data_IF_425907032704
#
_entry.id   IF_425907032704
#
_cell.length_a   1.000
_cell.length_b   1.000
_cell.length_c   1.000
_cell.angle_alpha   90.00
_cell.angle_beta   90.00
_cell.angle_gamma   90.00
#
_symmetry.space_group_name_H-M   'P 1'
#
loop_
_entity.id
_entity.type
_entity.pdbx_description
1 polymer ?
#
# COMPACT_ATOMS: atom_id res chain seq x y z
N UNK A 1 -36.20 -8.42 -7.09
CA UNK A 1 -34.40 -7.60 -7.24
C UNK A 1 -33.92 -8.97 -8.04
N UNK A 2 -33.68 -8.75 -9.38
CA UNK A 2 -33.25 -10.06 -10.16
C UNK A 2 -31.69 -10.06 -9.63
N UNK A 3 -30.84 -11.00 -8.83
CA UNK A 3 -29.69 -11.40 -8.41
C UNK A 3 -29.31 -12.03 -9.60
N UNK A 4 -28.24 -11.30 -10.18
CA UNK A 4 -27.55 -11.81 -10.95
C UNK A 4 -26.47 -13.13 -10.72
N UNK A 5 -27.30 -14.49 -10.48
CA UNK A 5 -26.36 -15.39 -9.62
C UNK A 5 -25.21 -16.13 -10.44
N UNK A 6 -23.83 -15.41 -10.72
CA UNK A 6 -22.72 -15.79 -10.93
C UNK A 6 -22.49 -17.53 -10.79
N UNK A 7 -22.72 -18.36 -11.52
CA UNK A 7 -22.00 -19.64 -11.51
C UNK A 7 -20.71 -19.86 -11.27
N UNK A 8 -20.68 -20.96 -10.95
CA UNK A 8 -19.52 -21.79 -10.17
C UNK A 8 -18.65 -21.68 -11.12
N UNK A 9 -18.94 -22.14 -12.63
CA UNK A 9 -17.79 -22.25 -13.37
C UNK A 9 -17.41 -20.99 -14.13
N UNK A 10 -17.94 -20.10 -14.23
CA UNK A 10 -18.11 -18.33 -14.32
C UNK A 10 -16.40 -18.12 -13.30
N UNK A 11 -16.63 -18.20 -12.11
CA UNK A 11 -15.74 -17.50 -11.12
C UNK A 11 -14.39 -19.13 -11.26
N UNK A 12 -14.32 -20.49 -12.05
CA UNK A 12 -13.55 -20.81 -11.86
C UNK A 12 -12.67 -20.73 -13.37
N UNK A 13 -13.31 -20.44 -13.96
CA UNK A 13 -12.67 -20.10 -15.38
C UNK A 13 -11.48 -18.57 -15.09
N UNK A 14 -11.88 -17.84 -14.10
CA UNK A 14 -10.96 -16.65 -13.37
C UNK A 14 -10.19 -17.26 -12.67
N UNK A 15 -9.93 -18.63 -12.10
CA UNK A 15 -9.06 -18.93 -10.98
C UNK A 15 -7.35 -18.34 -11.01
N UNK A 16 -7.35 -17.98 -12.10
CA UNK A 16 -5.71 -17.74 -12.30
C UNK A 16 -5.76 -15.93 -12.10
N UNK A 17 -6.32 -15.02 -12.24
CA UNK A 17 -6.76 -13.61 -12.08
C UNK A 17 -6.71 -13.80 -10.33
N UNK A 18 -7.88 -14.67 -9.68
CA UNK A 18 -7.62 -14.71 -7.94
C UNK A 18 -6.05 -15.26 -7.47
N UNK A 19 -5.73 -16.41 -8.17
CA UNK A 19 -4.42 -17.21 -7.51
C UNK A 19 -3.57 -15.85 -7.04
N UNK A 20 -3.22 -14.47 -8.67
CA UNK A 20 -2.07 -14.22 -8.73
C UNK A 20 -3.01 -12.56 -8.17
N UNK A 21 -3.64 -12.50 -7.62
CA UNK A 21 -4.23 -11.37 -7.00
C UNK A 21 -4.81 -10.24 -7.65
N UNK A 22 -5.11 -10.64 -8.74
CA UNK A 22 -5.51 -9.25 -10.12
C UNK A 22 -6.73 -9.54 -10.29
N UNK A 23 -7.92 -9.69 -9.48
CA UNK A 23 -8.98 -10.02 -9.22
C UNK A 23 -9.97 -8.95 -9.41
N UNK A 24 -8.94 -7.83 -9.34
CA UNK A 24 -9.82 -6.25 -9.57
C UNK A 24 -9.47 -6.39 -10.90
N UNK A 25 -8.86 -6.48 -11.75
CA UNK A 25 -9.15 -6.58 -13.19
C UNK A 25 -10.19 -7.03 -14.23
N UNK A 26 -10.51 -7.86 -12.74
CA UNK A 26 -11.99 -8.18 -13.56
C UNK A 26 -13.68 -7.39 -13.66
N UNK A 27 -14.20 -7.22 -14.54
CA UNK A 27 -15.44 -6.29 -14.38
C UNK A 27 -16.62 -6.83 -13.51
N UNK A 28 -16.13 -8.41 -12.61
CA UNK A 28 -17.27 -8.59 -12.18
C UNK A 28 -16.37 -9.00 -10.27
N UNK A 29 -15.28 -8.04 -10.37
CA UNK A 29 -14.36 -8.93 -9.28
C UNK A 29 -15.21 -8.71 -7.54
N UNK A 30 -16.08 -7.88 -7.35
CA UNK A 30 -16.77 -7.74 -6.42
C UNK A 30 -17.83 -9.08 -6.21
N UNK A 31 -18.63 -9.57 -7.33
CA UNK A 31 -19.90 -10.69 -7.31
C UNK A 31 -19.07 -11.93 -7.48
N UNK A 32 -17.45 -11.90 -7.69
CA UNK A 32 -16.86 -13.44 -7.69
C UNK A 32 -16.47 -13.51 -6.34
N UNK A 33 -15.37 -12.40 -5.31
CA UNK A 33 -15.24 -12.58 -4.19
C UNK A 33 -16.28 -12.87 -3.15
N UNK A 34 -17.99 -11.86 -3.71
CA UNK A 34 -18.34 -12.48 -2.57
C UNK A 34 -19.11 -13.75 -2.58
N UNK A 35 -19.19 -14.86 -4.44
CA UNK A 35 -19.34 -15.83 -4.67
C UNK A 35 -18.15 -17.03 -3.67
N UNK A 36 -16.94 -16.76 -3.73
CA UNK A 36 -15.95 -17.66 -2.89
C UNK A 36 -16.32 -17.51 -1.97
N UNK A 37 -16.76 -16.07 -1.14
CA UNK A 37 -17.11 -16.40 0.17
C UNK A 37 -17.95 -17.28 0.68
N UNK A 38 -18.83 -17.25 -0.09
CA UNK A 38 -20.74 -17.87 0.14
C UNK A 38 -20.41 -19.85 -0.05
N UNK A 39 -19.64 -20.10 -1.46
CA UNK A 39 -19.51 -21.32 -1.85
C UNK A 39 -18.90 -22.17 -1.22
N UNK A 40 -18.71 -23.14 -0.69
CA UNK A 40 -17.60 -23.80 0.10
C UNK A 40 -16.91 -24.50 -1.05
N UNK A 41 -17.31 -25.26 -2.31
CA UNK A 41 -16.54 -25.60 -3.40
C UNK A 41 -15.81 -24.72 -4.22
N UNK A 42 -15.85 -23.64 -4.42
CA UNK A 42 -14.94 -22.60 -5.52
C UNK A 42 -14.16 -22.14 -4.15
N UNK A 43 -14.21 -22.35 -2.92
CA UNK A 43 -12.86 -21.80 -1.83
C UNK A 43 -12.23 -22.99 -2.01
N UNK A 44 -12.45 -24.23 -1.43
CA UNK A 44 -11.61 -25.22 -1.56
C UNK A 44 -10.68 -25.33 -3.02
N UNK A 45 -11.65 -25.05 -4.72
CA UNK A 45 -10.59 -25.32 -5.44
C UNK A 45 -9.99 -24.13 -5.23
N UNK A 46 -10.08 -22.72 -5.00
CA UNK A 46 -9.08 -21.99 -5.16
C UNK A 46 -7.63 -22.11 -4.16
N UNK A 47 -8.22 -22.41 -2.91
CA UNK A 47 -7.68 -22.93 -1.84
C UNK A 47 -6.35 -24.55 -2.17
N UNK A 48 -6.69 -24.88 -3.41
CA UNK A 48 -6.33 -26.03 -3.98
C UNK A 48 -5.54 -26.07 -4.99
N UNK A 49 -5.69 -24.85 -6.09
CA UNK A 49 -5.29 -24.12 -6.63
C UNK A 49 -3.82 -23.29 -6.34
N UNK A 50 -4.15 -22.36 -5.79
CA UNK A 50 -2.87 -21.96 -4.71
C UNK A 50 -1.84 -22.75 -4.02
N UNK A 51 -2.60 -23.87 -3.33
CA UNK A 51 -0.96 -24.51 -2.90
C UNK A 51 -0.28 -25.38 -3.87
N UNK A 52 -1.27 -26.15 -5.36
CA UNK A 52 -0.47 -26.22 -6.32
C UNK A 52 0.78 -25.45 -6.87
N UNK A 53 0.42 -23.89 -7.19
CA UNK A 53 0.62 -22.68 -7.76
C UNK A 53 2.61 -22.97 -6.70
N UNK A 54 2.17 -22.73 -5.33
CA UNK A 54 3.48 -22.45 -4.12
C UNK A 54 3.91 -23.90 -4.35
N UNK A 55 3.21 -25.37 -4.32
CA UNK A 55 4.43 -26.24 -4.85
C UNK A 55 5.19 -25.53 -5.85
N UNK A 56 4.78 -25.53 -7.10
CA UNK A 56 5.26 -25.31 -8.68
C UNK A 56 6.58 -24.06 -8.40
N UNK A 57 6.16 -23.49 -7.51
CA UNK A 57 6.86 -21.85 -7.52
C UNK A 57 8.33 -22.29 -6.92
N UNK A 58 8.08 -23.11 -5.95
CA UNK A 58 8.79 -23.43 -4.84
C UNK A 58 9.66 -24.54 -5.53
N UNK A 59 9.29 -25.54 -5.85
CA UNK A 59 10.15 -26.50 -6.66
C UNK A 59 10.87 -25.71 -8.06
N UNK A 60 10.29 -24.84 -8.81
CA UNK A 60 11.24 -24.10 -9.75
C UNK A 60 12.58 -23.03 -9.09
N UNK A 61 12.16 -22.92 -7.79
CA UNK A 61 13.09 -22.13 -6.68
C UNK A 61 14.38 -22.90 -7.10
N UNK A 62 14.43 -23.89 -6.34
CA UNK A 62 15.12 -25.14 -5.98
C UNK A 62 15.45 -25.39 -6.91
N UNK A 63 14.90 -25.25 -8.37
CA UNK A 63 15.72 -26.18 -9.30
C UNK A 63 16.63 -24.99 -10.13
N UNK A 64 15.87 -23.42 -10.50
CA UNK A 64 16.90 -22.76 -10.70
C UNK A 64 17.36 -21.49 -10.02
N UNK A 65 18.50 -21.82 -10.58
CA UNK A 65 19.25 -20.88 -9.34
C UNK A 65 19.91 -20.11 -10.15
N UNK A 66 19.01 -19.38 -10.68
CA UNK A 66 19.38 -18.05 -12.00
C UNK A 66 20.32 -16.98 -10.99
N UNK A 67 21.00 -16.96 -10.82
CA UNK A 67 22.03 -15.81 -10.01
C UNK A 67 21.65 -14.45 -11.15
N UNK A 68 21.26 -13.12 -9.75
CA UNK A 68 21.17 -11.79 -10.32
C UNK A 68 22.63 -11.71 -11.09
N UNK A 69 22.50 -10.65 -12.50
CA UNK A 69 23.90 -10.13 -13.09
C UNK A 69 24.63 -9.01 -11.72
N UNK A 70 26.01 -9.37 -12.11
CA UNK A 70 26.52 -8.80 -10.80
C UNK A 70 26.58 -7.42 -11.25
N UNK A 71 26.19 -6.78 -12.34
CA UNK A 71 26.12 -5.13 -12.44
C UNK A 71 24.59 -4.87 -11.84
N UNK A 72 24.02 -5.23 -11.48
CA UNK A 72 22.45 -5.29 -10.65
C UNK A 72 23.13 -5.30 -8.87
N UNK A 73 24.39 -5.92 -9.13
CA UNK A 73 24.20 -5.96 -7.42
C UNK A 73 25.03 -4.43 -7.17
N UNK A 74 26.42 -4.31 -8.05
CA UNK A 74 26.99 -3.25 -8.02
C UNK A 74 26.52 -1.68 -8.26
N UNK A 75 24.83 -1.60 -8.93
CA UNK A 75 24.14 -0.70 -8.99
C UNK A 75 23.34 -0.11 -7.74
N UNK A 76 22.59 -1.93 -7.24
CA UNK A 76 22.23 -1.35 -5.83
C UNK A 76 22.89 -0.69 -4.88
N UNK A 77 24.55 -1.28 -4.53
CA UNK A 77 25.57 -1.18 -3.75
C UNK A 77 26.00 0.50 -4.04
N UNK A 78 25.46 1.18 -5.22
CA UNK A 78 25.99 2.28 -5.45
C UNK A 78 24.93 3.55 -4.85
N UNK A 79 23.63 2.80 -5.22
CA UNK A 79 22.34 3.24 -4.64
C UNK A 79 21.80 3.19 -3.32
N UNK A 80 22.41 2.08 -2.61
CA UNK A 80 22.44 2.20 -1.03
C UNK A 80 23.34 3.35 -0.26
N UNK A 81 24.39 3.63 -1.17
CA UNK A 81 25.72 4.46 -0.77
C UNK A 81 25.38 5.85 -0.81
N UNK A 82 24.78 5.86 -2.04
CA UNK A 82 24.21 7.41 -2.28
C UNK A 82 23.37 7.74 -1.12
N UNK A 83 22.28 6.84 -0.86
CA UNK A 83 21.14 7.12 0.15
C UNK A 83 21.65 6.97 1.54
N UNK A 84 22.73 6.40 1.85
CA UNK A 84 23.31 6.45 3.14
C UNK A 84 24.19 7.61 3.15
N UNK A 85 24.36 8.28 2.09
CA UNK A 85 25.88 9.69 2.03
C UNK A 85 24.48 10.37 2.06
N UNK A 86 22.96 10.61 1.83
CA UNK A 86 22.09 11.31 2.19
C UNK A 86 21.50 11.51 3.31
N UNK A 87 21.87 11.73 4.28
CA UNK A 87 21.46 12.34 5.28
C UNK A 87 20.30 11.99 5.87
N UNK A 88 19.31 11.31 6.68
CA UNK A 88 17.95 11.45 6.93
C UNK A 88 17.42 12.78 7.28
N UNK A 89 17.20 13.51 6.80
CA UNK A 89 16.70 15.07 7.09
C UNK A 89 15.76 15.33 7.58
N UNK A 90 15.57 14.99 9.18
CA UNK A 90 14.11 15.01 10.08
C UNK A 90 14.08 16.38 10.24
N UNK A 91 13.00 16.81 9.08
CA UNK A 91 12.21 18.05 9.21
C UNK A 91 11.20 17.99 10.51
N UNK A 92 11.40 18.83 10.96
CA UNK A 92 10.40 19.36 12.44
C UNK A 92 10.22 20.53 11.65
N UNK A 93 8.50 20.86 11.62
CA UNK A 93 7.85 22.03 11.27
C UNK A 93 6.85 22.30 12.66
N UNK A 94 7.61 23.44 13.15
CA UNK A 94 6.80 23.82 14.59
C UNK A 94 5.64 25.27 13.93
N UNK A 95 4.31 25.15 13.63
CA UNK A 95 3.42 25.87 13.54
C UNK A 95 2.71 26.36 14.75
N UNK A 96 2.27 27.99 14.90
CA UNK A 96 1.61 28.52 15.49
C UNK A 96 0.40 29.32 14.89
N UNK A 97 -1.06 29.38 15.21
CA UNK A 97 -1.83 29.79 14.31
C UNK A 97 -3.00 30.71 15.87
N UNK A 98 -3.26 31.68 15.29
CA UNK A 98 -4.16 32.02 16.75
C UNK A 98 -5.20 32.63 15.81
N UNK A 99 -6.58 32.32 16.65
CA UNK A 99 -7.94 32.68 15.87
C UNK A 99 -8.36 32.77 16.79
N UNK A 100 -8.70 34.82 16.41
CA UNK A 100 -9.62 35.53 17.43
C UNK A 100 -11.17 35.13 16.41
N UNK A 101 -12.31 34.74 17.37
CA UNK A 101 -13.63 34.60 17.17
C UNK A 101 -14.04 35.35 18.40
N UNK A 102 -14.70 36.14 17.78
CA UNK A 102 -16.08 37.20 18.26
C UNK A 102 -17.34 36.55 18.07
N UNK A 103 -18.15 36.70 19.58
CA UNK A 103 -19.35 35.50 19.52
C UNK A 103 -20.23 37.06 20.29
N UNK A 104 -21.42 37.21 19.38
CA UNK A 104 -22.37 37.94 19.80
C UNK A 104 -23.47 37.05 21.20
N UNK A 105 -24.67 38.08 21.54
CA UNK A 105 -25.34 38.19 22.85
C UNK A 105 -26.43 36.55 22.46
N UNK A 106 -26.21 35.90 21.68
CA UNK A 106 -26.83 34.72 20.76
C UNK A 106 -25.94 33.73 20.75
N UNK A 107 -25.03 33.80 20.68
CA UNK A 107 -23.90 32.75 20.43
C UNK A 107 -23.78 32.38 19.09
N UNK A 108 -24.23 33.39 17.98
CA UNK A 108 -23.53 33.31 16.38
C UNK A 108 -22.10 34.17 16.60
N UNK A 109 -21.36 33.76 15.47
CA UNK A 109 -19.82 33.95 15.38
C UNK A 109 -19.91 35.11 14.22
N UNK A 110 -19.79 36.78 15.09
CA UNK A 110 -20.32 37.99 13.83
C UNK A 110 -19.09 38.14 13.27
N UNK A 111 -17.51 37.87 13.48
CA UNK A 111 -16.40 38.06 13.81
C UNK A 111 -14.99 36.60 13.37
N UNK A 112 -14.56 36.70 12.29
CA UNK A 112 -13.57 34.99 11.92
C UNK A 112 -12.00 36.34 11.75
N UNK A 113 -10.87 36.01 12.52
CA UNK A 113 -9.64 36.79 11.47
C UNK A 113 -8.53 35.54 11.86
N UNK A 114 -8.26 34.92 11.27
CA UNK A 114 -7.32 34.11 11.19
C UNK A 114 -5.97 34.64 10.82
N UNK A 115 -5.09 34.65 12.02
CA UNK A 115 -3.48 35.39 11.92
C UNK A 115 -2.67 33.95 11.97
N UNK A 116 -1.84 33.93 11.10
CA UNK A 116 -0.42 33.29 11.47
C UNK A 116 0.74 33.61 11.45
N UNK A 117 0.89 33.70 12.79
CA UNK A 117 1.99 34.20 12.89
C UNK A 117 3.74 34.12 13.26
N UNK A 118 3.65 32.59 13.07
CA UNK A 118 5.35 32.08 12.56
C UNK A 118 4.80 30.84 12.10
N UNK A 119 5.97 30.45 11.26
CA UNK A 119 6.24 29.13 10.74
C UNK A 119 7.91 28.84 10.91
N UNK A 120 8.02 28.00 11.34
CA UNK A 120 9.80 28.02 12.16
C UNK A 120 9.72 26.28 11.53
N UNK A 121 10.84 25.91 10.68
CA UNK A 121 11.35 25.03 10.39
C UNK A 121 12.91 24.97 10.45
N UNK A 122 13.06 23.30 11.39
CA UNK A 122 14.19 23.02 11.74
C UNK A 122 14.99 21.74 10.86
N UNK A 123 15.99 22.11 10.53
CA UNK A 123 16.42 21.24 10.14
C UNK A 123 17.45 20.41 10.71
N UNK A 124 17.46 19.35 11.70
CA UNK A 124 18.74 18.35 12.31
C UNK A 124 19.34 17.67 11.35
N UNK A 125 20.56 17.74 11.10
CA UNK A 125 21.77 17.24 10.45
C UNK A 125 22.88 16.48 11.54
N UNK A 126 22.27 14.67 11.80
CA UNK A 126 23.06 14.25 12.41
C UNK A 126 24.51 14.19 12.32
N UNK A 127 25.44 15.38 11.82
CA UNK A 127 26.56 14.62 11.72
C UNK A 127 27.27 15.14 12.83
N UNK A 128 27.33 16.09 13.72
CA UNK A 128 27.93 16.46 14.99
C UNK A 128 27.67 15.30 15.86
N UNK A 129 27.61 13.98 15.61
CA UNK A 129 28.29 12.82 16.40
C UNK A 129 30.05 12.31 16.19
N UNK A 130 31.12 13.29 16.39
CA UNK A 130 32.89 12.53 16.67
C UNK A 130 33.77 13.94 16.82
N UNK A 131 33.47 14.43 18.23
CA UNK A 131 34.69 15.06 18.70
C UNK A 131 35.18 14.70 19.40
#
# INVERSE_FOLDING_TARGET
>A
MSYIEIHCSDVLSSVIFIIEDQIQELPRASEIETHIAQCLPCQSEVAHERAMHDLLQNTLRRTCNEKAPDDLHDLIAAQLRAQATSTSEVITQFSMTEISIEIDEFGNVEHREIQIEQTRIQHFNDLDSDK
#
